data_IF_513906146129
#
_entry.id   IF_513906146129
#
_cell.length_a   1.000
_cell.length_b   1.000
_cell.length_c   1.000
_cell.angle_alpha   90.00
_cell.angle_beta   90.00
_cell.angle_gamma   90.00
#
_symmetry.space_group_name_H-M   'P 1'
#
loop_
_entity.id
_entity.type
_entity.pdbx_description
1 polymer ?
#
# COMPACT_ATOMS: atom_id res chain seq x y z
N UNK A 1 -0.60 13.47 9.43
CA UNK A 1 -0.38 14.39 10.76
C UNK A 1 -1.42 14.92 11.64
N UNK A 2 -2.44 15.24 10.70
CA UNK A 2 -4.13 15.59 10.70
C UNK A 2 -4.46 14.57 11.62
N UNK A 3 -4.16 13.01 11.65
CA UNK A 3 -4.81 11.77 12.12
C UNK A 3 -4.28 11.59 13.55
N UNK A 4 -2.95 12.07 13.76
CA UNK A 4 -2.09 11.64 14.98
C UNK A 4 -2.48 12.73 15.85
N UNK A 5 -2.54 14.01 15.45
CA UNK A 5 -3.33 15.25 16.51
C UNK A 5 -4.98 15.19 16.79
N UNK A 6 -5.77 14.55 15.69
CA UNK A 6 -6.51 14.10 16.32
C UNK A 6 -6.93 13.13 17.24
N UNK A 7 -5.74 11.96 16.87
CA UNK A 7 -5.77 10.98 17.89
C UNK A 7 -5.28 11.78 19.68
N UNK A 8 -4.60 12.18 19.52
CA UNK A 8 -3.57 12.78 20.79
C UNK A 8 -4.85 14.03 21.36
N UNK A 9 -5.69 14.70 20.92
CA UNK A 9 -6.57 15.63 21.62
C UNK A 9 -7.82 15.06 22.02
N UNK A 10 -7.96 13.89 21.12
CA UNK A 10 -9.59 13.54 21.63
C UNK A 10 -9.65 11.91 21.99
N UNK A 11 -8.46 10.92 22.00
CA UNK A 11 -9.00 9.92 21.93
C UNK A 11 -7.25 9.45 23.12
N UNK A 12 -6.89 9.63 23.56
CA UNK A 12 -5.59 8.92 24.34
C UNK A 12 -5.31 7.61 24.75
N UNK A 13 -6.27 7.23 25.37
CA UNK A 13 -6.75 5.64 25.48
C UNK A 13 -6.00 4.73 24.57
N UNK A 14 -6.32 4.94 23.08
CA UNK A 14 -6.12 4.22 21.79
C UNK A 14 -4.57 4.90 21.16
N UNK A 15 -4.28 5.91 21.59
CA UNK A 15 -2.76 5.81 21.48
C UNK A 15 -1.61 4.77 21.63
N UNK A 16 -0.91 5.12 20.51
CA UNK A 16 0.19 3.66 20.40
C UNK A 16 -0.72 2.26 20.29
N UNK A 17 -1.92 2.08 19.80
CA UNK A 17 -2.09 0.19 19.46
C UNK A 17 -1.96 0.46 18.19
N UNK A 18 -1.58 -0.93 17.68
CA UNK A 18 -1.59 -1.41 16.10
C UNK A 18 -2.90 -1.03 15.20
N UNK A 19 -4.14 -0.54 16.00
CA UNK A 19 -5.54 -0.06 15.23
C UNK A 19 -5.40 1.06 14.79
N UNK A 20 -4.69 2.31 15.30
CA UNK A 20 -4.64 3.65 14.80
C UNK A 20 -3.47 3.55 14.06
N UNK A 21 -2.28 2.60 14.07
CA UNK A 21 -1.06 2.31 13.33
C UNK A 21 -1.56 2.08 12.09
N UNK A 22 -2.45 1.49 11.87
CA UNK A 22 -3.00 0.44 10.87
C UNK A 22 -3.79 1.51 10.30
N UNK A 23 -4.72 1.93 11.04
CA UNK A 23 -5.64 3.74 10.12
C UNK A 23 -4.76 4.67 9.96
N UNK A 24 -3.96 4.40 10.46
CA UNK A 24 -2.47 6.03 9.84
C UNK A 24 -1.96 5.51 8.35
N UNK A 25 -1.61 4.22 8.23
CA UNK A 25 -1.12 3.33 7.24
C UNK A 25 -2.40 3.75 6.16
N UNK A 26 -3.69 3.56 6.30
CA UNK A 26 -4.48 3.47 5.25
C UNK A 26 -4.96 4.63 4.94
N UNK A 27 -5.07 5.64 5.65
CA UNK A 27 -5.09 7.53 5.68
C UNK A 27 -4.08 7.49 4.68
N UNK A 28 -2.61 7.63 5.42
CA UNK A 28 -1.81 8.01 4.37
C UNK A 28 -1.06 7.52 2.54
N UNK A 29 -1.86 5.99 2.55
CA UNK A 29 -1.30 5.56 1.95
C UNK A 29 -2.52 4.68 0.84
N UNK A 30 -3.75 5.50 1.20
CA UNK A 30 -4.63 5.41 0.53
C UNK A 30 -4.80 5.90 -1.14
N UNK A 31 -4.47 7.49 -1.13
CA UNK A 31 -4.34 8.05 -2.20
C UNK A 31 -3.23 7.26 -3.75
N UNK A 32 -2.23 6.93 -2.70
CA UNK A 32 -1.47 6.37 -3.68
C UNK A 32 -1.94 5.02 -4.28
N UNK A 33 -2.88 4.42 -3.19
CA UNK A 33 -3.57 3.14 -4.36
C UNK A 33 -4.37 3.15 -5.29
N UNK A 34 -5.27 4.92 -4.94
CA UNK A 34 -6.13 4.73 -6.00
C UNK A 34 -5.57 5.46 -7.22
N UNK A 35 -3.95 5.63 -7.75
CA UNK A 35 -3.68 5.86 -8.69
C UNK A 35 -3.71 4.73 -9.99
N UNK A 36 -2.78 3.78 -9.58
CA UNK A 36 -3.09 2.47 -10.27
C UNK A 36 -4.40 1.97 -10.33
N UNK A 37 -5.32 2.17 -9.21
CA UNK A 37 -6.71 1.21 -9.28
C UNK A 37 -7.34 2.12 -10.96
N UNK A 38 -7.25 3.76 -10.47
CA UNK A 38 -8.02 4.69 -11.79
C UNK A 38 -7.23 4.28 -12.74
N UNK A 39 -6.09 4.52 -13.10
CA UNK A 39 -5.62 4.00 -14.20
C UNK A 39 -5.93 2.62 -15.13
N UNK A 40 -5.96 1.86 -14.13
CA UNK A 40 -6.63 0.39 -14.95
C UNK A 40 -8.15 0.58 -15.26
N UNK A 41 -9.04 1.18 -14.42
CA UNK A 41 -10.22 1.17 -14.95
C UNK A 41 -10.07 2.08 -15.87
N UNK A 42 -9.85 3.12 -15.83
CA UNK A 42 -9.47 4.33 -17.09
C UNK A 42 -9.59 2.71 -18.60
N UNK A 43 -8.92 2.32 -18.62
CA UNK A 43 -8.54 1.52 -19.95
C UNK A 43 -9.37 0.29 -20.24
N UNK A 44 -10.45 0.11 -19.32
CA UNK A 44 -11.61 -0.63 -19.40
C UNK A 44 -12.65 -0.04 -21.07
N UNK A 45 -12.27 -0.60 -22.04
CA UNK A 45 -13.72 -0.10 -23.15
C UNK A 45 -15.60 -0.29 -22.38
N UNK A 46 -15.70 1.22 -22.74
CA UNK A 46 -17.29 0.85 -21.98
C UNK A 46 -18.52 0.00 -22.69
N UNK A 47 -18.01 -0.39 -23.94
CA UNK A 47 -18.70 -1.30 -24.88
C UNK A 47 -18.95 -2.73 -24.83
N UNK A 48 -17.94 -3.20 -23.17
CA UNK A 48 -18.18 -4.46 -22.18
C UNK A 48 -19.12 -4.12 -21.68
N UNK A 49 -19.14 -3.25 -20.94
CA UNK A 49 -20.32 -3.01 -20.12
C UNK A 49 -21.74 -3.17 -20.93
N UNK A 50 -21.83 -2.64 -21.70
CA UNK A 50 -23.25 -2.53 -23.02
C UNK A 50 -23.05 -4.15 -23.49
N UNK A 51 -22.07 -4.58 -23.54
CA UNK A 51 -22.67 -5.90 -23.75
C UNK A 51 -23.06 -7.25 -23.37
N UNK A 52 -22.08 -6.50 -21.67
CA UNK A 52 -22.48 -7.69 -20.63
C UNK A 52 -23.94 -7.61 -20.35
N UNK A 53 -24.36 -5.86 -20.49
CA UNK A 53 -26.27 -5.71 -20.45
C UNK A 53 -27.34 -5.97 -21.72
N UNK A 54 -26.67 -6.75 -22.97
CA UNK A 54 -27.00 -6.85 -24.33
C UNK A 54 -27.24 -8.77 -23.98
N UNK A 55 -26.25 -9.02 -23.01
CA UNK A 55 -26.30 -10.60 -22.45
C UNK A 55 -27.38 -11.12 -21.87
N UNK A 56 -28.18 -10.68 -21.19
CA UNK A 56 -28.69 -10.55 -19.99
C UNK A 56 -28.17 -10.24 -18.57
N UNK A 57 -27.23 -9.46 -18.55
CA UNK A 57 -26.42 -9.89 -17.48
C UNK A 57 -27.23 -8.45 -16.59
N UNK A 58 -27.48 -8.77 -14.93
CA UNK A 58 -27.97 -7.38 -14.69
C UNK A 58 -26.91 -6.19 -14.01
N UNK A 59 -27.03 -5.40 -13.27
CA UNK A 59 -26.08 -4.28 -12.71
C UNK A 59 -24.97 -5.13 -11.86
N UNK A 60 -25.00 -5.79 -10.82
CA UNK A 60 -24.28 -6.36 -10.22
C UNK A 60 -23.41 -7.47 -11.17
N UNK A 61 -23.96 -8.28 -11.54
CA UNK A 61 -22.89 -9.38 -12.77
C UNK A 61 -22.11 -8.51 -13.33
N UNK A 62 -22.72 -7.42 -14.06
CA UNK A 62 -21.73 -6.33 -15.22
C UNK A 62 -20.79 -6.18 -14.37
N UNK A 63 -20.62 -5.38 -13.18
CA UNK A 63 -19.90 -4.09 -12.14
C UNK A 63 -18.86 -5.92 -11.59
N UNK A 64 -19.45 -6.88 -11.24
CA UNK A 64 -17.87 -7.78 -10.55
C UNK A 64 -17.24 -8.72 -11.94
N UNK A 65 -17.86 -9.20 -13.29
CA UNK A 65 -17.53 -9.64 -13.66
C UNK A 65 -16.86 -8.88 -15.21
N UNK A 66 -16.87 -7.47 -15.25
CA UNK A 66 -16.25 -6.23 -16.34
C UNK A 66 -15.53 -5.80 -15.52
N UNK A 67 -16.06 -4.59 -14.50
CA UNK A 67 -15.17 -3.61 -14.10
C UNK A 67 -14.64 -4.59 -13.11
N UNK A 68 -14.82 -5.03 -12.18
CA UNK A 68 -14.13 -4.87 -10.60
C UNK A 68 -12.82 -6.61 -11.28
N UNK A 69 -13.47 -7.58 -12.64
CA UNK A 69 -12.23 -8.58 -13.20
C UNK A 69 -11.41 -8.69 -13.98
N UNK A 70 -11.98 -6.61 -14.48
CA UNK A 70 -10.80 -6.07 -15.87
C UNK A 70 -9.82 -5.08 -14.58
N UNK A 71 -10.54 -4.54 -13.95
CA UNK A 71 -9.60 -3.89 -12.94
C UNK A 71 -8.49 -4.25 -11.82
N UNK A 72 -8.65 -5.81 -11.75
CA UNK A 72 -7.79 -6.48 -10.69
C UNK A 72 -6.24 -6.05 -10.81
N UNK A 73 -5.50 -6.13 -12.39
CA UNK A 73 -4.63 -5.96 -12.53
C UNK A 73 -4.07 -4.27 -11.40
N UNK A 74 -5.22 -3.51 -11.60
CA UNK A 74 -4.73 -1.99 -10.84
C UNK A 74 -4.66 -2.36 -9.57
N UNK A 75 -5.61 -3.19 -9.35
CA UNK A 75 -5.65 -3.53 -7.52
C UNK A 75 -4.34 -4.26 -6.91
N UNK A 76 -3.76 -4.76 -8.15
CA UNK A 76 -2.54 -5.66 -7.72
C UNK A 76 -1.26 -4.46 -7.55
N UNK A 77 -1.42 -3.54 -8.62
CA UNK A 77 -0.10 -2.59 -8.54
C UNK A 77 -0.15 -1.93 -7.23
N UNK A 78 -1.66 -1.26 -7.02
CA UNK A 78 -1.96 -0.29 -6.28
C UNK A 78 -1.44 -1.08 -4.79
N UNK A 79 -1.78 -2.40 -4.60
CA UNK A 79 -1.48 -2.98 -3.43
C UNK A 79 0.27 -3.48 -3.39
N UNK A 80 0.90 -3.64 -4.17
CA UNK A 80 1.99 -3.61 -4.55
C UNK A 80 2.90 -2.18 -3.98
N UNK A 81 2.42 -1.37 -4.37
CA UNK A 81 2.68 -0.04 -4.24
C UNK A 81 2.58 0.40 -2.79
N UNK A 82 1.35 0.43 -2.42
CA UNK A 82 1.20 0.73 -0.47
C UNK A 82 2.18 -0.65 0.20
N UNK A 83 2.36 -1.42 -0.53
CA UNK A 83 3.35 -2.64 0.46
C UNK A 83 5.09 -1.66 0.76
N UNK A 84 5.20 -1.54 -0.49
CA UNK A 84 6.93 -0.78 -0.50
C UNK A 84 6.64 0.63 0.31
N UNK A 85 5.67 1.42 -0.26
CA UNK A 85 5.41 2.69 0.81
C UNK A 85 5.36 2.44 2.65
N UNK A 86 4.67 1.72 2.55
CA UNK A 86 4.43 0.97 4.26
C UNK A 86 5.67 0.38 4.54
N UNK A 87 6.77 -0.80 4.06
CA UNK A 87 7.58 -0.75 4.28
C UNK A 87 8.96 0.09 4.61
N UNK A 88 8.83 1.17 3.82
CA UNK A 88 9.84 1.96 4.45
C UNK A 88 8.97 3.71 5.18
N UNK A 89 7.98 3.26 5.92
CA UNK A 89 7.53 4.40 6.00
C UNK A 89 7.96 4.80 7.86
N UNK A 90 8.19 5.41 8.13
CA UNK A 90 8.94 5.86 9.55
C UNK A 90 8.09 6.80 10.64
N UNK A 91 8.35 8.35 9.79
CA UNK A 91 7.14 9.39 10.55
C UNK A 91 5.65 8.40 11.83
N UNK A 92 5.27 7.68 10.97
CA UNK A 92 4.18 7.21 10.98
C UNK A 92 4.13 6.39 12.51
N UNK A 93 5.11 5.09 12.16
CA UNK A 93 5.39 4.35 12.73
C UNK A 93 6.53 5.02 14.10
N UNK A 94 7.45 6.02 13.77
CA UNK A 94 7.78 6.35 15.27
C UNK A 94 6.57 6.84 15.63
N UNK A 95 5.75 7.58 15.84
CA UNK A 95 4.75 8.44 16.49
C UNK A 95 3.40 7.54 16.64
N UNK A 96 2.84 6.34 16.06
CA UNK A 96 2.06 5.22 16.36
C UNK A 96 2.20 4.02 16.44
N UNK A 97 3.28 4.17 16.83
CA UNK A 97 3.74 2.01 16.67
C UNK A 97 3.58 2.33 18.41
N UNK A 98 3.02 1.12 18.83
CA UNK A 98 3.13 0.22 20.43
C UNK A 98 4.75 0.50 20.75
N UNK A 99 4.67 0.65 21.92
CA UNK A 99 5.83 0.62 22.73
C UNK A 99 6.60 -1.08 22.47
N UNK A 100 7.64 -0.55 22.27
CA UNK A 100 8.75 -1.82 22.05
C UNK A 100 8.56 -2.74 20.58
N UNK A 101 7.58 -1.67 19.49
CA UNK A 101 7.32 -2.67 18.39
C UNK A 101 8.30 -2.21 17.18
N UNK A 102 9.65 -2.84 16.93
CA UNK A 102 10.38 -2.81 16.16
C UNK A 102 10.11 -2.91 14.77
N UNK A 103 10.08 -1.93 13.75
CA UNK A 103 9.94 -2.01 12.19
C UNK A 103 11.73 -2.00 11.43
N UNK A 104 12.31 -2.93 10.61
CA UNK A 104 13.13 -2.64 10.16
C UNK A 104 13.48 -1.10 9.37
N UNK A 105 12.86 -0.35 9.41
CA UNK A 105 12.96 1.04 8.96
C UNK A 105 12.75 1.90 10.66
N UNK A 106 12.43 1.51 11.55
CA UNK A 106 12.65 1.92 13.00
C UNK A 106 14.07 1.53 13.41
N UNK A 107 14.72 -0.10 12.87
CA UNK A 107 16.55 -0.10 13.21
C UNK A 107 17.42 0.42 12.26
N UNK A 108 17.15 0.62 10.76
CA UNK A 108 17.93 1.15 10.33
C UNK A 108 18.09 2.91 10.58
N UNK A 109 16.66 3.04 11.01
CA UNK A 109 17.32 4.81 12.03
C UNK A 109 17.97 4.56 13.13
N UNK A 110 17.66 3.70 14.11
CA UNK A 110 18.37 3.66 14.66
C UNK A 110 19.80 3.52 14.75
N UNK A 111 20.30 2.50 14.09
CA UNK A 111 21.80 2.45 13.56
C UNK A 111 22.11 3.99 13.04
N UNK A 112 21.62 4.47 11.99
CA UNK A 112 22.03 5.58 11.57
C UNK A 112 22.56 6.79 12.71
N UNK A 113 21.63 6.73 13.63
CA UNK A 113 21.57 7.31 14.18
C UNK A 113 22.57 7.08 15.76
N UNK A 114 22.82 5.74 15.79
CA UNK A 114 24.11 5.74 16.55
C UNK A 114 25.09 5.75 15.62
N UNK A 115 25.41 6.24 14.27
CA UNK A 115 26.62 6.07 13.15
C UNK A 115 27.23 4.82 13.52
N UNK A 116 26.40 3.39 13.17
CA UNK A 116 26.70 2.05 13.01
C UNK A 116 26.34 2.12 11.86
N UNK A 117 26.95 2.38 10.53
CA UNK A 117 27.29 2.38 9.17
C UNK A 117 27.24 0.94 8.38
N UNK A 118 28.07 -0.07 9.34
CA UNK A 118 27.84 -1.21 8.54
C UNK A 118 26.86 -1.87 8.98
N UNK A 119 25.90 -1.86 10.03
CA UNK A 119 24.37 -2.51 10.30
C UNK A 119 23.33 -1.18 9.50
N UNK A 120 23.83 -0.11 9.37
CA UNK A 120 22.90 0.40 8.75
C UNK A 120 22.43 0.00 6.96
N UNK A 121 23.91 -0.26 6.78
CA UNK A 121 24.34 -0.64 5.26
C UNK A 121 23.20 -2.07 4.74
N UNK A 122 23.45 -3.05 5.43
CA UNK A 122 23.13 -4.24 6.08
C UNK A 122 21.86 -4.10 5.87
N UNK A 123 20.83 -3.87 7.00
CA UNK A 123 19.43 -3.81 6.94
C UNK A 123 19.04 -3.39 5.76
N UNK A 124 19.28 -1.90 5.54
CA UNK A 124 19.25 -1.04 4.16
C UNK A 124 19.09 -1.77 3.24
N UNK A 125 19.72 -2.62 2.69
CA UNK A 125 20.06 -3.99 1.49
C UNK A 125 19.12 -5.12 1.79
N UNK A 126 18.64 -5.23 2.66
CA UNK A 126 17.56 -6.45 2.98
C UNK A 126 16.24 -5.93 2.73
N UNK A 127 16.09 -4.65 3.44
CA UNK A 127 15.18 -3.81 3.22
C UNK A 127 14.51 -3.35 1.84
N UNK A 128 15.64 -3.11 1.23
CA UNK A 128 15.57 -2.99 -0.89
C UNK A 128 15.51 -4.47 -1.78
N UNK A 129 15.95 -5.37 -0.92
CA UNK A 129 15.67 -6.90 -1.48
C UNK A 129 13.96 -6.95 -0.99
N UNK A 130 13.77 -7.25 0.40
CA UNK A 130 12.22 -7.41 0.26
C UNK A 130 11.45 -6.45 -0.41
N UNK A 131 11.41 -5.43 -0.52
CA UNK A 131 10.79 -4.53 -0.77
C UNK A 131 10.76 -4.37 -2.37
N UNK A 132 12.17 -5.32 -3.18
CA UNK A 132 12.04 -5.05 -4.92
C UNK A 132 11.99 -6.43 -5.03
N UNK A 133 11.33 -7.83 -4.24
CA UNK A 133 11.05 -8.93 -5.24
C UNK A 133 9.66 -8.73 -5.38
N UNK A 134 8.37 -7.84 -4.85
CA UNK A 134 6.67 -7.86 -5.03
C UNK A 134 7.08 -6.78 -6.34
N UNK A 135 7.94 -6.18 -6.57
CA UNK A 135 8.06 -5.03 -7.67
C UNK A 135 8.30 -5.75 -8.71
N UNK A 136 9.85 -6.57 -8.81
CA UNK A 136 10.11 -7.43 -9.88
C UNK A 136 9.33 -8.23 -10.37
N UNK A 137 8.56 -8.98 -9.09
CA UNK A 137 7.42 -9.98 -9.99
C UNK A 137 6.59 -9.53 -10.92
N UNK A 138 5.90 -8.01 -10.25
CA UNK A 138 4.99 -7.77 -11.03
C UNK A 138 5.95 -7.06 -12.33
N UNK A 139 6.57 -6.32 -12.56
CA UNK A 139 6.95 -5.75 -13.68
C UNK A 139 7.78 -7.03 -14.61
N UNK A 140 7.86 -7.86 -14.30
CA UNK A 140 8.04 -9.22 -15.47
C UNK A 140 7.02 -9.64 -15.81
N UNK A 141 5.72 -9.59 -14.75
CA UNK A 141 4.33 -9.80 -15.60
C UNK A 141 4.01 -9.60 -16.72
N UNK A 142 3.93 -7.84 -16.26
CA UNK A 142 3.51 -6.77 -17.15
C UNK A 142 4.28 -7.35 -18.75
N UNK A 143 5.66 -7.14 -18.69
CA UNK A 143 6.79 -7.57 -19.79
C UNK A 143 5.85 -8.47 -20.59
N UNK A 144 5.41 -10.17 -20.20
CA UNK A 144 5.10 -10.73 -20.64
C UNK A 144 3.85 -11.02 -21.21
N UNK A 145 2.81 -9.66 -20.94
CA UNK A 145 1.75 -9.63 -21.42
C UNK A 145 1.29 -8.83 -22.28
N UNK A 146 2.70 -7.86 -22.98
CA UNK A 146 2.69 -7.07 -23.97
C UNK A 146 3.02 -7.15 -25.29
#
# INVERSE_FOLDING_TARGET
MSLVFFCINYFDYIYQTFIVLILGYFISFLPAALGPIRSSMAQIDPKLQDASYTLGAGKISTYYNVIVKLSSPGFIYGAVLVFILCLKELPATLILSPIGFQTLATQIWSFASEVFFIKTALASIVLVIIAGIPSYIFMSNDFLRG
#
